data_IF_902188634953
#
_entry.id   IF_902188634953
#
_cell.length_a   1.000
_cell.length_b   1.000
_cell.length_c   1.000
_cell.angle_alpha   90.00
_cell.angle_beta   90.00
_cell.angle_gamma   90.00
#
_symmetry.space_group_name_H-M   'P 1'
#
loop_
_entity.id
_entity.type
_entity.pdbx_description
1 polymer ?
#
# COMPACT_ATOMS: atom_id res chain seq x y z
N UNK A 1 -22.70 15.66 29.28
CA UNK A 1 -23.58 16.74 28.59
C UNK A 1 -23.03 17.57 27.13
N UNK A 2 -23.73 16.95 26.33
CA UNK A 2 -23.11 17.97 25.13
C UNK A 2 -22.33 19.79 24.65
N UNK A 3 -22.04 19.64 23.77
CA UNK A 3 -21.35 21.18 23.72
C UNK A 3 -20.61 20.98 22.43
N UNK A 4 -20.97 21.02 21.34
CA UNK A 4 -20.55 22.46 20.16
C UNK A 4 -19.22 22.62 19.84
N UNK A 5 -18.97 22.40 18.34
CA UNK A 5 -19.35 23.09 16.91
C UNK A 5 -18.22 24.17 17.29
N UNK A 6 -17.61 23.97 15.78
CA UNK A 6 -16.76 25.26 15.15
C UNK A 6 -15.43 24.44 13.80
N UNK A 7 -15.77 24.59 12.84
CA UNK A 7 -16.41 26.07 11.84
C UNK A 7 -15.14 25.67 11.14
N UNK A 8 -15.37 25.92 9.54
CA UNK A 8 -14.65 26.53 8.70
C UNK A 8 -13.49 26.04 8.40
N UNK A 9 -12.75 25.37 7.18
CA UNK A 9 -12.77 26.46 5.87
C UNK A 9 -11.85 25.53 4.96
N UNK A 10 -12.68 25.90 3.91
CA UNK A 10 -13.21 25.23 2.61
C UNK A 10 -12.32 26.23 1.42
N UNK A 11 -11.45 25.62 0.96
CA UNK A 11 -10.52 25.54 0.04
C UNK A 11 -11.12 25.35 -1.24
N UNK A 12 -12.33 25.76 -2.42
CA UNK A 12 -12.27 25.50 -3.44
C UNK A 12 -11.44 26.06 -4.62
N UNK A 13 -10.92 24.65 -5.35
CA UNK A 13 -10.24 24.91 -6.61
C UNK A 13 -10.81 24.57 -7.58
N UNK A 14 -11.16 25.78 -8.93
CA UNK A 14 -12.34 25.93 -9.84
C UNK A 14 -11.51 24.65 -11.10
N UNK A 15 -12.29 23.86 -10.96
CA UNK A 15 -12.30 23.00 -12.35
C UNK A 15 -12.42 23.92 -13.89
N UNK A 16 -11.62 23.92 -14.41
CA UNK A 16 -11.47 24.66 -15.91
C UNK A 16 -12.38 23.60 -16.79
N UNK A 17 -13.48 24.66 -17.27
CA UNK A 17 -14.52 24.47 -17.97
C UNK A 17 -14.14 24.49 -19.51
N UNK A 18 -13.52 24.18 -20.67
CA UNK A 18 -13.33 25.22 -21.82
C UNK A 18 -14.70 24.96 -22.85
N UNK A 19 -15.18 25.80 -22.91
CA UNK A 19 -16.51 25.82 -23.92
C UNK A 19 -16.26 26.49 -25.04
N UNK A 20 -15.99 25.31 -26.39
CA UNK A 20 -15.74 25.70 -27.33
C UNK A 20 -17.17 26.14 -28.05
N UNK A 21 -17.73 27.74 -28.53
CA UNK A 21 -18.07 27.92 -29.23
C UNK A 21 -18.30 27.65 -30.68
N UNK A 22 -19.48 27.35 -31.39
CA UNK A 22 -20.89 27.95 -32.08
C UNK A 22 -21.51 26.97 -32.58
N UNK A 23 -22.65 27.00 -33.04
CA UNK A 23 -23.85 26.52 -33.87
C UNK A 23 -25.25 26.39 -33.48
N UNK A 24 -26.04 27.45 -33.98
CA UNK A 24 -27.27 27.70 -34.15
C UNK A 24 -28.52 26.46 -34.25
N UNK A 25 -29.23 26.06 -33.59
CA UNK A 25 -30.64 25.64 -34.12
C UNK A 25 -30.77 24.14 -33.82
N UNK A 26 -32.09 23.68 -33.29
CA UNK A 26 -32.60 22.94 -32.61
C UNK A 26 -32.85 21.66 -31.94
N UNK A 27 -33.56 21.60 -31.14
CA UNK A 27 -34.16 20.40 -30.82
C UNK A 27 -33.21 19.27 -29.95
N UNK A 28 -34.23 18.78 -28.84
CA UNK A 28 -33.84 17.85 -28.23
C UNK A 28 -32.82 17.20 -28.18
N UNK A 29 -32.43 16.81 -26.94
CA UNK A 29 -32.54 15.58 -25.67
C UNK A 29 -32.18 15.63 -25.12
N UNK A 30 -32.65 14.96 -23.58
CA UNK A 30 -32.03 14.06 -22.50
C UNK A 30 -30.33 14.55 -22.01
N UNK A 31 -30.32 14.68 -20.84
CA UNK A 31 -30.37 13.38 -19.68
C UNK A 31 -30.33 14.04 -18.07
N UNK A 32 -31.23 13.81 -17.82
CA UNK A 32 -31.49 14.17 -15.98
C UNK A 32 -29.96 13.51 -15.38
N UNK A 33 -28.85 14.44 -15.28
CA UNK A 33 -28.18 13.84 -14.78
C UNK A 33 -27.81 13.72 -12.99
N UNK A 34 -28.46 12.53 -12.72
CA UNK A 34 -28.93 12.34 -11.10
C UNK A 34 -27.81 12.41 -10.64
N UNK A 35 -27.53 13.10 -9.52
CA UNK A 35 -26.49 13.51 -8.62
C UNK A 35 -26.50 12.69 -7.88
N UNK A 36 -25.79 11.08 -7.85
CA UNK A 36 -25.27 10.29 -7.09
C UNK A 36 -24.95 11.05 -5.89
N UNK A 37 -25.18 11.70 -4.68
CA UNK A 37 -25.24 11.53 -3.44
C UNK A 37 -23.98 10.74 -2.89
N UNK A 38 -22.63 10.74 -2.75
CA UNK A 38 -21.37 9.84 -2.47
C UNK A 38 -21.70 10.22 -1.14
N UNK A 39 -22.43 9.73 -0.42
CA UNK A 39 -22.31 9.04 0.87
C UNK A 39 -20.86 8.61 1.77
N UNK A 40 -20.09 9.65 1.67
CA UNK A 40 -18.44 9.43 2.45
C UNK A 40 -18.57 8.74 3.79
N UNK A 41 -18.93 7.21 3.80
CA UNK A 41 -18.26 6.66 5.40
C UNK A 41 -17.59 6.86 5.49
N UNK A 42 -17.45 7.46 6.91
CA UNK A 42 -15.91 7.35 7.24
C UNK A 42 -15.21 5.55 7.25
N UNK A 43 -14.46 5.42 6.66
CA UNK A 43 -13.66 3.99 6.51
C UNK A 43 -12.90 3.93 7.43
N UNK A 44 -13.21 3.33 8.12
CA UNK A 44 -12.53 2.78 9.53
C UNK A 44 -11.64 2.01 8.86
N UNK A 45 -10.65 2.62 9.16
CA UNK A 45 -9.21 2.16 8.39
C UNK A 45 -8.14 1.07 9.61
N UNK A 46 -8.96 -0.09 9.03
CA UNK A 46 -8.63 -1.74 10.37
C UNK A 46 -7.10 -1.63 9.80
N UNK A 47 -6.21 -1.91 10.39
CA UNK A 47 -4.75 -2.13 9.96
C UNK A 47 -4.77 -3.83 10.00
N UNK A 48 -4.20 -4.41 8.38
CA UNK A 48 -3.95 -6.19 8.45
C UNK A 48 -3.00 -6.28 8.41
N UNK A 49 -2.66 -7.41 8.33
CA UNK A 49 -1.31 -8.25 7.76
C UNK A 49 -1.10 -8.79 6.70
N UNK A 50 0.31 -8.44 6.07
CA UNK A 50 0.19 -8.38 4.85
C UNK A 50 1.35 -9.32 4.98
N UNK A 51 1.38 -10.51 3.42
CA UNK A 51 2.17 -11.20 3.07
C UNK A 51 3.02 -10.99 2.01
N UNK A 52 4.27 -11.03 2.15
CA UNK A 52 5.05 -10.41 0.22
C UNK A 52 6.31 -11.19 0.36
N UNK A 53 6.49 -11.21 -0.80
CA UNK A 53 7.94 -11.94 -1.39
C UNK A 53 9.23 -11.00 -1.96
N UNK A 54 10.21 -10.77 -1.96
CA UNK A 54 11.07 -9.97 -2.73
C UNK A 54 12.37 -10.71 -3.09
N UNK A 55 12.59 -10.82 -4.51
CA UNK A 55 13.81 -11.24 -5.10
C UNK A 55 15.03 -10.15 -4.21
N UNK A 56 15.87 -10.12 -3.59
CA UNK A 56 17.19 -9.31 -3.45
C UNK A 56 18.21 -9.39 -3.36
N UNK A 57 19.43 -8.63 -3.52
CA UNK A 57 20.66 -8.68 -3.61
C UNK A 57 20.86 -8.11 -2.69
N UNK A 58 22.11 -8.46 -1.55
CA UNK A 58 22.64 -7.63 -0.53
C UNK A 58 23.55 -6.99 -1.23
N UNK A 59 23.31 -5.51 -1.10
CA UNK A 59 24.60 -4.71 -1.56
C UNK A 59 25.67 -4.61 -0.71
N UNK A 60 26.76 -5.94 -1.43
CA UNK A 60 28.21 -6.09 -0.49
C UNK A 60 29.14 -4.71 -1.44
N UNK A 61 29.05 -3.95 -0.04
CA UNK A 61 30.20 -2.62 -0.29
C UNK A 61 31.32 -2.59 -1.49
N UNK A 62 31.84 -2.07 -2.12
CA UNK A 62 32.61 -1.84 -3.03
C UNK A 62 33.58 -2.86 -3.54
N UNK A 63 33.67 -4.03 -4.69
CA UNK A 63 35.00 -4.53 -5.08
C UNK A 63 34.79 -6.09 -4.54
N UNK A 64 33.90 -6.52 -5.01
CA UNK A 64 34.10 -8.09 -5.05
C UNK A 64 32.98 -9.02 -5.95
N UNK A 65 34.33 -8.91 -7.24
CA UNK A 65 33.26 -9.90 -8.48
C UNK A 65 32.83 -11.15 -7.73
N UNK A 66 32.53 -11.78 -6.58
CA UNK A 66 31.15 -12.40 -6.18
C UNK A 66 29.81 -12.29 -6.81
N UNK A 67 29.95 -13.01 -7.88
CA UNK A 67 28.45 -13.07 -8.28
C UNK A 67 27.31 -12.69 -7.47
N UNK A 68 26.35 -11.59 -6.94
CA UNK A 68 25.65 -11.30 -6.14
C UNK A 68 24.71 -12.44 -6.25
N UNK A 69 24.73 -12.92 -4.99
CA UNK A 69 23.67 -14.48 -4.87
C UNK A 69 21.96 -13.48 -4.48
N UNK A 70 21.00 -13.73 -5.46
CA UNK A 70 19.95 -13.35 -5.46
C UNK A 70 19.26 -14.19 -4.06
N UNK A 71 18.73 -13.45 -3.03
CA UNK A 71 18.36 -13.88 -1.93
C UNK A 71 16.57 -14.02 -1.94
N UNK A 72 15.95 -14.77 -1.71
CA UNK A 72 14.71 -14.58 -1.40
C UNK A 72 14.09 -14.41 0.04
N UNK A 73 13.45 -12.87 0.20
CA UNK A 73 13.01 -12.30 1.69
C UNK A 73 11.65 -12.43 1.82
N UNK A 74 11.20 -12.64 3.23
CA UNK A 74 9.59 -12.95 2.94
C UNK A 74 9.41 -11.53 4.14
N UNK A 75 8.49 -10.70 3.66
CA UNK A 75 8.06 -10.09 4.40
C UNK A 75 6.86 -10.19 5.51
N UNK A 76 6.51 -9.70 6.69
CA UNK A 76 5.39 -9.80 7.03
C UNK A 76 5.01 -8.04 7.54
N UNK A 77 4.19 -7.16 6.76
CA UNK A 77 3.83 -6.12 7.08
C UNK A 77 2.56 -5.64 7.95
N UNK A 78 2.54 -4.72 8.57
CA UNK A 78 1.00 -4.06 9.39
C UNK A 78 0.80 -3.16 8.47
N UNK A 79 -0.35 -3.18 7.82
CA UNK A 79 -0.75 -1.83 7.15
C UNK A 79 -2.02 -1.81 6.67
N UNK A 80 -2.80 -0.74 6.01
CA UNK A 80 -4.04 -0.08 5.90
C UNK A 80 -4.83 -0.80 4.59
N UNK A 81 -3.82 -0.94 3.63
CA UNK A 81 -3.67 -1.33 2.19
C UNK A 81 -2.60 -1.84 1.47
N UNK A 82 -2.24 -2.81 0.66
CA UNK A 82 -1.37 -3.83 0.29
C UNK A 82 -0.25 -2.72 -0.62
N UNK A 83 -0.51 -1.78 -1.11
CA UNK A 83 0.17 -0.65 -1.68
C UNK A 83 1.15 -0.14 -0.50
N UNK A 84 0.77 0.41 0.73
CA UNK A 84 1.69 0.91 1.85
C UNK A 84 2.37 -0.32 2.61
N UNK A 85 2.14 -1.56 2.47
CA UNK A 85 3.32 -3.12 2.75
C UNK A 85 3.80 -2.60 2.08
N UNK A 86 3.77 -2.74 0.56
CA UNK A 86 4.40 -3.16 -0.48
C UNK A 86 5.63 -1.97 -0.33
N UNK A 87 5.39 -0.53 -0.22
CA UNK A 87 6.30 0.28 -0.21
C UNK A 87 7.15 0.38 1.29
N UNK A 88 6.27 -0.21 2.17
CA UNK A 88 7.21 -0.18 3.62
C UNK A 88 8.19 -1.14 3.21
N UNK A 89 7.82 -2.43 3.03
CA UNK A 89 8.64 -3.60 2.70
C UNK A 89 10.12 -2.81 1.69
N UNK A 90 9.92 -2.23 0.53
CA UNK A 90 10.86 -1.97 -0.09
C UNK A 90 11.63 -0.62 0.41
N UNK A 91 11.03 -0.13 1.62
CA UNK A 91 11.71 1.04 2.15
C UNK A 91 12.37 0.76 2.79
N UNK A 92 12.21 -0.41 3.55
CA UNK A 92 13.10 -1.45 5.14
C UNK A 92 14.05 -2.16 4.30
N UNK A 93 14.13 -3.05 3.41
CA UNK A 93 14.83 -3.09 2.25
C UNK A 93 16.03 -3.07 1.72
N UNK A 94 15.94 -1.38 1.25
CA UNK A 94 17.05 -0.66 0.75
C UNK A 94 17.43 0.17 2.09
N UNK A 95 16.98 0.29 3.30
CA UNK A 95 17.37 0.85 4.13
C UNK A 95 18.72 -0.08 5.06
N UNK A 96 18.03 -1.53 4.97
CA UNK A 96 19.14 -2.30 5.60
C UNK A 96 20.62 -2.93 4.27
N UNK A 97 20.38 -2.18 3.11
CA UNK A 97 21.53 -2.12 2.17
C UNK A 97 20.90 -3.37 1.63
N UNK A 98 20.08 -3.88 0.98
CA UNK A 98 19.29 -4.66 0.16
C UNK A 98 18.97 -4.05 -1.10
N UNK A 99 19.43 -4.46 -2.20
CA UNK A 99 18.79 -4.16 -3.36
C UNK A 99 17.54 -4.93 -3.86
N UNK A 100 16.37 -4.47 -4.03
CA UNK A 100 15.51 -5.26 -4.31
C UNK A 100 15.41 -4.87 -6.28
N UNK A 101 15.45 -6.63 -6.42
CA UNK A 101 15.35 -7.16 -7.65
C UNK A 101 14.00 -7.15 -8.81
N UNK A 102 13.10 -8.06 -7.70
CA UNK A 102 11.56 -7.78 -8.23
C UNK A 102 11.00 -8.51 -6.71
N UNK A 103 9.78 -8.23 -7.41
CA UNK A 103 8.64 -8.50 -6.16
C UNK A 103 7.98 -10.43 -6.78
N UNK A 104 8.62 -11.12 -6.36
CA UNK A 104 7.78 -12.59 -6.36
C UNK A 104 6.07 -12.65 -6.22
N UNK A 105 5.92 -12.16 -4.86
CA UNK A 105 4.68 -12.02 -4.20
C UNK A 105 4.22 -10.96 -4.05
N UNK A 106 3.00 -11.20 -4.94
CA UNK A 106 2.39 -9.76 -4.32
C UNK A 106 1.58 -9.78 -3.12
N UNK A 107 1.34 -8.49 -1.87
CA UNK A 107 1.04 -8.15 -1.31
C UNK A 107 -0.13 -9.01 -0.79
N UNK A 108 -0.32 -9.99 0.08
CA UNK A 108 -1.52 -11.31 0.47
C UNK A 108 -1.76 -11.01 1.82
N UNK A 109 -3.28 -10.40 1.77
CA UNK A 109 -3.74 -10.33 3.65
C UNK A 109 -3.70 -11.84 4.02
N UNK A 110 -3.29 -11.48 5.29
CA UNK A 110 -3.16 -13.04 6.32
C UNK A 110 -3.95 -12.41 7.28
N UNK A 111 -4.99 -13.19 6.74
CA UNK A 111 -6.15 -13.28 8.44
C UNK A 111 -5.28 -13.76 9.70
N UNK A 112 -4.97 -14.76 9.91
CA UNK A 112 -4.08 -15.72 11.05
C UNK A 112 -3.08 -16.12 10.67
N UNK A 113 -1.84 -16.69 11.79
CA UNK A 113 -0.48 -17.05 11.47
C UNK A 113 -0.39 -18.00 10.56
N UNK A 114 0.25 -18.45 9.64
CA UNK A 114 0.13 -19.55 8.91
C UNK A 114 0.91 -20.58 9.69
N UNK A 115 0.20 -21.11 11.11
CA UNK A 115 1.19 -22.17 11.85
C UNK A 115 1.42 -23.51 10.99
N UNK A 116 0.88 -23.81 9.48
CA UNK A 116 1.12 -24.80 9.21
C UNK A 116 2.59 -25.30 8.58
N UNK A 117 3.51 -23.55 8.66
CA UNK A 117 4.70 -23.52 7.67
C UNK A 117 5.71 -23.78 8.21
N UNK A 118 6.42 -22.98 9.18
CA UNK A 118 7.55 -23.30 10.10
C UNK A 118 7.06 -22.58 11.54
N UNK A 119 7.96 -22.90 12.56
CA UNK A 119 7.87 -22.17 14.25
C UNK A 119 8.01 -20.72 13.81
N UNK A 120 9.23 -20.77 12.63
CA UNK A 120 9.85 -19.22 12.38
C UNK A 120 9.09 -18.40 12.22
N UNK A 121 7.96 -18.97 10.95
CA UNK A 121 7.03 -17.65 10.80
C UNK A 121 6.32 -17.28 11.71
N UNK A 122 5.92 -18.17 12.14
CA UNK A 122 4.93 -17.40 13.45
C UNK A 122 5.57 -16.76 14.75
N UNK A 123 7.00 -16.70 14.84
CA UNK A 123 7.82 -15.71 15.43
C UNK A 123 7.50 -14.20 14.92
N UNK A 124 7.97 -14.10 12.91
CA UNK A 124 8.09 -13.28 12.66
C UNK A 124 6.76 -12.63 12.29
N UNK A 125 5.56 -13.31 12.26
CA UNK A 125 3.95 -12.81 12.16
C UNK A 125 3.88 -12.06 13.42
N UNK A 126 4.40 -12.52 14.47
CA UNK A 126 4.04 -11.65 15.84
C UNK A 126 5.06 -10.78 15.90
N UNK A 127 5.98 -10.90 15.40
CA UNK A 127 7.01 -9.46 15.97
C UNK A 127 6.65 -8.50 14.81
N UNK A 128 5.75 -8.89 13.31
CA UNK A 128 5.41 -7.81 12.87
C UNK A 128 3.89 -6.89 13.07
N UNK A 129 3.27 -8.17 14.48
CA UNK A 129 2.30 -6.94 15.14
C UNK A 129 2.62 -6.22 15.89
N UNK A 130 3.41 -6.55 16.74
CA UNK A 130 4.44 -5.65 17.58
C UNK A 130 4.87 -4.91 16.98
N UNK A 131 6.12 -5.20 15.81
CA UNK A 131 6.07 -3.39 15.52
C UNK A 131 6.11 -3.09 14.09
N UNK A 132 5.11 -3.27 13.20
CA UNK A 132 4.66 -3.37 12.33
C UNK A 132 5.43 -3.61 10.29
N UNK A 133 6.59 -4.23 10.94
CA UNK A 133 7.30 -5.43 9.66
C UNK A 133 8.03 -6.22 10.91
N UNK A 134 8.22 -7.21 10.19
CA UNK A 134 9.11 -7.95 9.64
C UNK A 134 10.00 -9.02 9.13
N UNK A 135 10.80 -9.33 8.89
CA UNK A 135 12.00 -9.85 7.69
C UNK A 135 12.40 -11.01 8.26
N UNK A 136 12.49 -11.87 6.99
CA UNK A 136 13.11 -13.10 6.92
C UNK A 136 13.70 -13.42 5.95
N UNK A 137 14.94 -13.65 5.72
CA UNK A 137 15.69 -14.19 4.60
C UNK A 137 16.24 -15.75 4.11
N UNK A 138 15.92 -16.02 3.07
CA UNK A 138 15.70 -17.67 2.95
C UNK A 138 16.41 -17.71 1.84
N UNK A 139 17.75 -18.52 2.02
CA UNK A 139 18.60 -19.02 1.29
C UNK A 139 18.24 -20.02 -0.02
#
# INVERSE_FOLDING_TARGET
>A
MLAENRQQSSKIVVISTACLKRGTDHWLSCLAVSTARLLIAPLRVVMKTYYLEFRAQEAVGEASDSLAEEKLVRFWVVDRDPDGALRRAHHYLVQNGWKPDGLEKAPEEVLEPQTDIDNEDAACYEQAQRHGISMTVID
#
